data_IF_630004544158
#
_entry.id   IF_630004544158
#
_cell.length_a   1.000
_cell.length_b   1.000
_cell.length_c   1.000
_cell.angle_alpha   90.00
_cell.angle_beta   90.00
_cell.angle_gamma   90.00
#
_symmetry.space_group_name_H-M   'P 1'
#
loop_
_entity.id
_entity.type
_entity.pdbx_description
1 polymer ?
#
# COMPACT_ATOMS: atom_id res chain seq x y z
N UNK A 1 8.58 22.68 -3.87
CA UNK A 1 8.14 21.77 -4.93
C UNK A 1 6.71 21.48 -4.16
N UNK A 2 5.82 21.79 -5.37
CA UNK A 2 4.29 21.52 -5.21
C UNK A 2 3.80 19.91 -5.06
N UNK A 3 2.62 19.80 -4.92
CA UNK A 3 1.88 18.25 -4.23
C UNK A 3 1.53 18.12 -6.03
N UNK A 4 0.93 18.95 -6.79
CA UNK A 4 0.94 18.72 -7.93
C UNK A 4 1.84 18.11 -9.36
N UNK A 5 3.41 18.81 -9.05
CA UNK A 5 4.23 18.71 -9.56
C UNK A 5 4.69 16.86 -8.97
N UNK A 6 4.53 16.40 -7.93
CA UNK A 6 4.78 15.25 -7.34
C UNK A 6 3.97 14.40 -8.22
N UNK A 7 2.55 14.35 -8.31
CA UNK A 7 1.59 14.17 -8.84
C UNK A 7 1.93 13.51 -10.27
N UNK A 8 2.52 14.72 -11.36
CA UNK A 8 2.41 14.58 -12.32
C UNK A 8 3.69 13.64 -12.61
N UNK A 9 5.20 13.99 -12.10
CA UNK A 9 6.22 12.87 -12.11
C UNK A 9 5.67 11.84 -11.97
N UNK A 10 4.92 11.46 -10.89
CA UNK A 10 5.08 9.88 -10.12
C UNK A 10 4.10 9.47 -11.63
N UNK A 11 3.02 9.89 -11.73
CA UNK A 11 2.18 9.92 -12.94
C UNK A 11 2.75 9.41 -14.14
N UNK A 12 3.66 10.08 -14.88
CA UNK A 12 4.92 9.55 -15.93
C UNK A 12 5.82 8.91 -15.67
N UNK A 13 6.55 8.43 -14.24
CA UNK A 13 6.77 6.97 -14.02
C UNK A 13 6.00 5.96 -14.21
N UNK A 14 4.84 6.43 -13.82
CA UNK A 14 4.01 5.32 -14.15
C UNK A 14 3.81 4.83 -15.10
N UNK A 15 3.48 5.60 -15.88
CA UNK A 15 2.46 5.14 -16.94
C UNK A 15 3.75 4.96 -18.17
N UNK A 16 5.23 5.73 -17.68
CA UNK A 16 5.76 5.39 -18.92
C UNK A 16 6.93 3.89 -18.64
N UNK A 17 7.08 3.64 -17.59
CA UNK A 17 8.22 2.39 -16.77
C UNK A 17 7.87 1.27 -17.36
N UNK A 18 8.56 0.55 -18.25
CA UNK A 18 8.90 -0.77 -18.84
C UNK A 18 8.81 -1.76 -17.49
N UNK A 19 9.25 -1.29 -16.15
CA UNK A 19 9.27 -2.32 -15.17
C UNK A 19 7.94 -2.63 -14.75
N UNK A 20 6.77 -1.41 -15.26
CA UNK A 20 5.18 -1.59 -14.74
C UNK A 20 4.39 -2.42 -15.89
N UNK A 21 5.08 -3.16 -16.61
CA UNK A 21 4.83 -4.30 -17.60
C UNK A 21 5.25 -5.48 -17.42
N UNK A 22 4.71 -6.59 -17.90
CA UNK A 22 5.01 -7.82 -17.44
C UNK A 22 4.94 -8.67 -19.20
N UNK A 23 6.12 -8.80 -19.52
CA UNK A 23 6.47 -9.42 -21.03
C UNK A 23 5.65 -10.53 -20.45
N UNK A 24 5.76 -11.90 -20.36
CA UNK A 24 5.43 -12.90 -20.29
C UNK A 24 3.73 -13.16 -20.29
N UNK A 25 2.87 -11.87 -19.60
CA UNK A 25 1.36 -11.69 -19.97
C UNK A 25 1.31 -10.72 -20.77
N UNK A 26 1.61 -10.82 -22.32
CA UNK A 26 1.98 -10.26 -22.93
C UNK A 26 1.54 -8.58 -23.40
N UNK A 27 2.97 -8.18 -22.28
CA UNK A 27 2.58 -6.71 -21.82
C UNK A 27 1.78 -5.90 -20.78
N UNK A 28 1.25 -7.25 -20.15
CA UNK A 28 0.29 -6.75 -19.20
C UNK A 28 0.22 -5.96 -18.09
N UNK A 29 0.12 -4.43 -18.09
CA UNK A 29 0.48 -3.38 -17.21
C UNK A 29 0.08 -3.94 -15.92
N UNK A 30 0.45 -3.84 -14.87
CA UNK A 30 0.40 -3.79 -13.52
C UNK A 30 -0.99 -3.19 -12.73
N UNK A 31 -0.08 -1.58 -12.81
CA UNK A 31 -0.61 -0.44 -12.33
C UNK A 31 -1.04 0.41 -13.27
N UNK A 32 -2.21 1.24 -12.71
CA UNK A 32 -2.87 2.57 -13.05
C UNK A 32 -1.97 3.72 -12.77
N UNK A 33 -2.13 4.50 -12.77
CA UNK A 33 -1.64 6.06 -12.51
C UNK A 33 -2.01 6.13 -10.64
N UNK A 34 -1.49 6.40 -10.01
CA UNK A 34 -1.53 6.46 -8.40
C UNK A 34 -2.06 7.49 -7.95
N UNK A 35 -2.20 7.49 -6.56
CA UNK A 35 -2.86 8.93 -5.53
C UNK A 35 -1.29 8.87 -5.22
N UNK A 36 -1.11 10.07 -4.68
CA UNK A 36 -0.42 11.03 -3.90
C UNK A 36 -1.07 11.41 -2.66
N UNK A 37 -0.45 11.32 -1.58
CA UNK A 37 -0.95 12.10 -0.32
C UNK A 37 0.41 12.60 0.22
N UNK A 38 0.28 13.68 1.45
CA UNK A 38 1.60 13.91 1.79
C UNK A 38 1.24 13.81 3.44
N UNK A 39 1.64 13.76 4.33
CA UNK A 39 1.75 13.87 5.59
C UNK A 39 2.65 14.52 6.48
N UNK A 40 2.44 15.39 7.45
CA UNK A 40 3.45 16.19 8.58
C UNK A 40 3.93 15.42 8.79
N UNK A 41 5.44 15.12 8.84
CA UNK A 41 6.58 14.25 10.07
C UNK A 41 6.29 14.85 11.23
N UNK A 42 5.92 15.69 11.53
CA UNK A 42 5.10 16.08 13.08
C UNK A 42 3.68 15.75 13.65
N UNK A 43 3.12 15.13 12.62
CA UNK A 43 1.83 14.66 12.74
C UNK A 43 1.67 13.53 14.17
N UNK A 44 0.76 14.00 14.94
CA UNK A 44 0.41 13.59 16.64
C UNK A 44 0.48 11.80 16.33
N UNK A 45 -0.15 11.47 14.71
CA UNK A 45 -0.61 10.11 14.84
C UNK A 45 0.47 9.03 14.79
N UNK A 46 2.00 9.55 14.67
CA UNK A 46 3.17 9.08 14.40
C UNK A 46 3.48 8.62 15.88
N UNK A 47 2.83 8.85 16.71
CA UNK A 47 2.85 8.50 18.21
C UNK A 47 2.13 7.67 19.06
N UNK A 48 0.96 7.51 17.92
CA UNK A 48 -0.28 6.75 18.31
C UNK A 48 0.36 5.41 17.57
N UNK A 49 1.36 5.29 16.57
CA UNK A 49 1.48 4.64 15.91
C UNK A 49 2.19 3.17 16.88
N UNK A 50 3.51 3.78 17.74
CA UNK A 50 4.32 3.17 18.38
C UNK A 50 3.38 2.63 19.68
N UNK A 51 2.01 2.80 19.79
CA UNK A 51 1.49 1.93 20.88
C UNK A 51 1.11 0.49 20.60
N UNK A 52 1.30 -0.42 21.78
CA UNK A 52 1.15 -2.29 21.54
C UNK A 52 0.43 -2.55 21.14
N UNK A 53 -1.32 -1.81 21.11
CA UNK A 53 -2.48 -2.44 20.39
C UNK A 53 -2.40 -1.70 18.81
N UNK A 54 -1.68 -0.66 18.16
CA UNK A 54 -1.56 -0.41 17.12
C UNK A 54 -0.56 -1.08 16.16
N UNK A 55 0.45 -0.57 16.10
CA UNK A 55 2.01 -0.91 15.24
C UNK A 55 2.76 -1.42 16.30
N UNK A 56 3.13 -0.78 17.56
CA UNK A 56 4.01 -1.19 18.54
C UNK A 56 5.07 -0.34 18.75
N UNK A 57 5.78 -0.42 19.89
CA UNK A 57 7.16 0.29 20.14
C UNK A 57 8.30 0.55 19.20
N UNK A 58 8.59 -0.72 18.07
CA UNK A 58 9.58 -0.91 17.35
C UNK A 58 9.19 0.11 16.19
N UNK A 59 7.67 0.73 16.16
CA UNK A 59 7.45 1.78 14.80
C UNK A 59 8.47 2.90 15.28
N UNK A 60 8.94 3.26 13.94
CA UNK A 60 9.92 4.98 13.71
C UNK A 60 9.37 5.60 12.94
N UNK A 61 9.14 7.13 14.03
CA UNK A 61 8.53 8.16 13.03
C UNK A 61 9.31 9.09 12.19
N UNK A 62 8.61 9.71 11.05
CA UNK A 62 9.37 10.46 10.07
C UNK A 62 11.01 10.48 10.43
N UNK A 63 11.40 11.77 11.61
CA UNK A 63 12.48 11.96 12.38
C UNK A 63 13.17 11.11 12.85
N UNK A 64 13.05 10.12 13.10
CA UNK A 64 14.14 8.60 13.28
C UNK A 64 14.20 8.27 12.19
N UNK A 65 13.65 7.97 10.82
CA UNK A 65 14.03 7.33 9.51
C UNK A 65 14.91 8.57 9.08
N UNK A 66 14.68 9.60 9.16
CA UNK A 66 15.59 11.06 8.31
C UNK A 66 15.75 12.35 9.07
N UNK A 67 16.92 12.57 9.88
CA UNK A 67 17.05 13.79 10.85
C UNK A 67 16.11 14.67 9.77
N UNK A 68 15.75 15.97 10.75
CA UNK A 68 14.84 17.17 9.98
C UNK A 68 14.16 16.83 9.00
N UNK A 69 13.33 15.55 8.74
CA UNK A 69 12.29 15.36 8.33
C UNK A 69 11.33 16.65 8.89
N UNK A 70 10.34 16.54 7.58
CA UNK A 70 9.29 17.42 7.41
C UNK A 70 8.26 17.03 7.16
N UNK A 71 7.80 16.20 6.05
CA UNK A 71 7.04 15.62 5.14
C UNK A 71 7.40 14.08 4.75
N UNK A 72 5.91 13.22 4.50
CA UNK A 72 5.81 12.26 4.05
C UNK A 72 5.17 12.28 2.89
N UNK A 73 5.66 11.94 2.12
CA UNK A 73 5.09 11.67 0.43
C UNK A 73 4.55 9.64 0.26
N UNK A 74 3.40 9.61 0.40
CA UNK A 74 2.54 8.63 0.77
C UNK A 74 2.18 8.08 -0.77
N UNK A 75 2.22 7.01 -1.55
CA UNK A 75 2.02 6.35 -3.01
C UNK A 75 0.88 5.29 -3.34
N UNK A 76 -0.18 5.44 -3.31
CA UNK A 76 -1.06 4.11 -3.57
C UNK A 76 -1.17 3.69 -5.04
N UNK A 77 -1.01 2.77 -5.55
CA UNK A 77 -0.43 2.02 -6.97
C UNK A 77 -2.17 1.04 -6.97
N UNK A 78 -2.91 1.56 -7.67
CA UNK A 78 -3.67 0.57 -8.08
C UNK A 78 -3.79 -0.37 -9.30
N UNK A 79 -3.96 -1.62 -8.55
CA UNK A 79 -4.09 -2.60 -10.22
C UNK A 79 -4.78 -2.57 -11.37
N UNK A 80 -4.29 -2.38 -12.46
CA UNK A 80 -5.10 -2.42 -13.49
C UNK A 80 -6.59 -3.41 -13.59
N UNK A 81 -7.36 -3.01 -14.04
CA UNK A 81 -8.81 -3.71 -13.93
C UNK A 81 -8.49 -4.99 -14.75
N UNK A 82 -7.19 -5.43 -15.36
CA UNK A 82 -6.75 -6.42 -16.53
C UNK A 82 -6.11 -7.21 -14.66
N UNK A 83 -5.31 -7.37 -13.95
CA UNK A 83 -5.25 -7.89 -12.62
C UNK A 83 -6.27 -8.61 -11.60
N UNK A 84 -7.04 -7.23 -11.49
CA UNK A 84 -7.84 -7.06 -10.43
C UNK A 84 -9.06 -8.21 -10.92
N UNK A 85 -9.51 -8.01 -12.08
CA UNK A 85 -10.74 -8.85 -13.19
C UNK A 85 -10.15 -10.73 -12.87
N UNK A 86 -9.11 -10.67 -13.02
CA UNK A 86 -8.33 -12.14 -13.13
C UNK A 86 -8.15 -12.87 -11.97
N UNK A 87 -8.37 -11.75 -10.89
CA UNK A 87 -8.17 -12.32 -9.42
C UNK A 87 -9.77 -12.54 -9.19
N UNK A 88 -10.92 -12.01 -9.51
CA UNK A 88 -12.24 -12.08 -9.25
C UNK A 88 -12.50 -13.97 -9.39
N UNK A 89 -11.70 -14.91 -10.19
CA UNK A 89 -12.23 -16.17 -10.08
C UNK A 89 -11.67 -16.70 -8.36
N UNK A 90 -12.51 -17.90 -8.04
CA UNK A 90 -12.81 -18.58 -6.64
C UNK A 90 -11.30 -19.46 -6.41
N UNK A 91 -10.68 -19.96 -5.49
CA UNK A 91 -9.94 -20.59 -5.41
C UNK A 91 -8.45 -19.97 -4.96
N UNK A 92 -7.49 -20.49 -6.26
CA UNK A 92 -6.26 -19.94 -6.21
C UNK A 92 -5.92 -18.69 -6.48
N UNK A 93 -5.59 -17.77 -6.21
CA UNK A 93 -4.42 -16.83 -6.74
C UNK A 93 -4.83 -17.00 -8.78
N UNK A 94 -5.35 -15.75 -8.86
CA UNK A 94 -4.57 -15.97 -10.87
C UNK A 94 -3.38 -15.26 -10.87
N UNK A 95 -2.88 -16.28 -12.18
CA UNK A 95 -1.33 -15.73 -12.85
C UNK A 95 -1.01 -14.06 -12.33
N UNK A 96 -2.00 -13.28 -12.99
CA UNK A 96 -1.89 -11.66 -13.09
C UNK A 96 -1.86 -10.99 -11.73
N UNK A 97 -2.53 -11.60 -10.96
CA UNK A 97 -2.60 -10.89 -9.83
C UNK A 97 -0.88 -11.73 -8.61
N UNK A 98 -0.65 -12.62 -9.14
CA UNK A 98 0.69 -13.01 -8.20
C UNK A 98 2.00 -12.55 -9.29
N UNK A 99 1.67 -11.76 -10.41
CA UNK A 99 2.67 -11.07 -11.04
C UNK A 99 2.95 -9.60 -10.15
N UNK A 100 1.64 -9.51 -10.33
CA UNK A 100 1.23 -8.02 -9.71
C UNK A 100 1.74 -7.78 -8.44
N UNK A 101 2.14 -9.04 -7.57
CA UNK A 101 2.09 -8.93 -6.24
C UNK A 101 3.59 -9.46 -6.05
N UNK A 102 4.78 -10.18 -6.88
CA UNK A 102 6.11 -10.31 -6.71
C UNK A 102 6.58 -9.66 -7.97
N UNK A 103 6.39 -9.32 -8.89
CA UNK A 103 7.56 -7.95 -10.24
C UNK A 103 6.73 -6.73 -9.61
N UNK A 104 5.39 -6.24 -9.50
CA UNK A 104 5.06 -5.06 -8.81
C UNK A 104 5.57 -4.51 -7.61
N UNK A 105 6.42 -5.56 -6.61
CA UNK A 105 7.07 -5.53 -5.65
C UNK A 105 8.03 -4.98 -6.20
N UNK A 106 9.12 -5.65 -7.07
CA UNK A 106 10.08 -4.77 -8.02
C UNK A 106 10.27 -3.20 -8.90
N UNK A 107 8.51 -3.23 -9.59
CA UNK A 107 8.61 -1.63 -9.79
C UNK A 107 8.48 -0.86 -8.69
N UNK A 108 7.72 -1.41 -7.56
CA UNK A 108 7.61 -0.51 -6.50
C UNK A 108 8.32 0.16 -5.52
N UNK A 109 9.69 -0.90 -5.71
CA UNK A 109 10.96 -0.44 -5.44
C UNK A 109 12.04 0.33 -6.67
N UNK A 110 11.80 0.27 -7.62
CA UNK A 110 12.10 1.55 -8.89
C UNK A 110 11.23 2.24 -8.54
N UNK A 111 9.56 2.97 -8.18
CA UNK A 111 8.93 3.82 -7.73
C UNK A 111 9.60 4.70 -6.76
N UNK A 112 10.18 3.75 -5.63
CA UNK A 112 10.39 4.50 -4.43
C UNK A 112 11.88 4.89 -4.45
N UNK A 113 12.68 4.76 -5.27
CA UNK A 113 14.04 5.11 -5.66
C UNK A 113 13.70 6.71 -6.35
N UNK A 114 12.92 6.12 -7.45
CA UNK A 114 12.45 7.49 -8.45
C UNK A 114 11.76 8.62 -7.76
N UNK A 115 10.89 8.49 -6.30
CA UNK A 115 10.93 9.30 -5.39
C UNK A 115 11.80 10.20 -4.70
N UNK A 116 12.86 9.08 -4.23
CA UNK A 116 13.81 9.58 -3.61
C UNK A 116 14.84 10.61 -4.31
N UNK A 117 14.97 10.40 -6.15
CA UNK A 117 15.89 10.89 -6.57
C UNK A 117 14.83 12.15 -7.31
N UNK A 118 13.56 12.43 -7.10
CA UNK A 118 12.94 13.23 -7.56
C UNK A 118 13.42 14.72 -6.50
N UNK A 119 12.67 14.43 -5.28
CA UNK A 119 13.32 15.12 -4.03
C UNK A 119 14.65 15.61 -4.07
N UNK A 120 15.84 14.67 -4.63
CA UNK A 120 16.91 15.42 -4.45
C UNK A 120 17.35 15.84 -5.60
N UNK A 121 16.72 16.04 -7.01
CA UNK A 121 16.67 16.92 -7.61
C UNK A 121 16.40 18.15 -7.43
N UNK A 122 15.67 18.44 -6.66
CA UNK A 122 14.83 19.23 -5.81
C UNK A 122 15.21 20.27 -4.64
N UNK A 123 16.51 19.64 -4.02
CA UNK A 123 17.56 19.91 -3.34
C UNK A 123 17.10 19.78 -1.80
N UNK A 124 15.97 18.46 -1.40
CA UNK A 124 16.13 18.13 -0.51
C UNK A 124 16.83 16.72 -0.21
N UNK A 125 16.59 15.92 0.82
CA UNK A 125 16.83 15.21 1.38
C UNK A 125 15.78 14.01 1.29
N UNK A 126 16.03 12.65 0.82
CA UNK A 126 14.75 11.81 0.96
C UNK A 126 15.03 10.08 1.13
N UNK A 127 14.69 9.47 1.83
CA UNK A 127 14.34 8.14 2.47
C UNK A 127 13.48 7.29 2.61
N UNK A 128 13.54 6.12 1.23
CA UNK A 128 12.42 5.17 1.21
C UNK A 128 12.74 4.07 2.47
N UNK A 129 11.99 4.25 3.53
CA UNK A 129 12.27 3.66 4.79
C UNK A 129 12.02 1.90 4.24
N UNK A 130 11.32 1.41 3.46
CA UNK A 130 11.56 0.02 2.92
C UNK A 130 12.52 0.10 2.25
N UNK A 131 13.24 0.43 1.59
CA UNK A 131 14.71 0.29 1.16
C UNK A 131 15.72 0.46 2.36
N UNK A 132 15.53 0.80 3.38
CA UNK A 132 16.87 1.51 4.06
C UNK A 132 17.55 -0.02 4.52
N UNK A 133 18.57 0.03 5.52
CA UNK A 133 18.95 -1.39 6.06
C UNK A 133 18.06 -1.31 7.44
N UNK A 134 18.05 -0.78 8.44
CA UNK A 134 17.69 -0.49 9.30
C UNK A 134 15.79 -1.24 8.80
N UNK A 135 15.15 -1.26 8.03
CA UNK A 135 13.74 -1.97 7.69
C UNK A 135 13.87 -3.10 8.55
N UNK A 136 12.73 -3.39 9.04
CA UNK A 136 12.93 -4.85 10.23
C UNK A 136 11.30 -5.27 10.40
N UNK A 137 10.69 -6.70 9.74
CA UNK A 137 9.63 -6.80 10.13
C UNK A 137 10.06 -8.24 11.22
N UNK A 138 8.89 -8.40 12.28
CA UNK A 138 8.73 -9.71 13.14
C UNK A 138 7.24 -9.32 13.30
N UNK A 139 7.17 -10.81 13.59
CA UNK A 139 5.20 -11.19 14.27
C UNK A 139 4.18 -10.39 13.34
N UNK A 140 4.37 -10.07 11.47
CA UNK A 140 3.42 -9.64 11.16
C UNK A 140 3.40 -8.03 11.25
N UNK A 141 4.16 -7.67 12.11
CA UNK A 141 4.32 -6.20 12.41
C UNK A 141 5.71 -5.40 11.33
N UNK A 142 5.83 -4.18 11.22
CA UNK A 142 7.19 -3.83 10.61
C UNK A 142 7.56 -2.73 11.49
N UNK A 143 8.34 -1.77 11.66
CA UNK A 143 8.97 -0.52 12.11
C UNK A 143 8.40 0.26 11.09
N UNK A 144 8.48 -0.17 10.03
CA UNK A 144 7.64 1.61 8.82
C UNK A 144 6.10 0.52 8.47
N UNK A 145 4.98 1.22 8.80
CA UNK A 145 3.67 0.44 8.05
C UNK A 145 3.21 1.77 6.78
N UNK A 146 3.24 1.31 5.82
CA UNK A 146 2.98 2.06 4.55
C UNK A 146 1.74 2.08 4.45
N UNK A 147 0.69 1.15 5.05
CA UNK A 147 -1.00 1.47 5.35
C UNK A 147 -1.66 2.35 6.24
N UNK A 148 -0.46 2.60 7.70
CA UNK A 148 -0.77 3.71 8.29
C UNK A 148 -0.08 5.02 7.71
N UNK A 149 0.83 4.69 6.95
CA UNK A 149 1.80 6.15 6.51
C UNK A 149 0.13 6.81 5.40
N UNK A 150 -0.23 5.81 4.56
CA UNK A 150 -1.09 6.30 3.77
C UNK A 150 -2.53 6.69 4.42
N UNK A 151 -2.73 6.67 5.65
CA UNK A 151 -3.84 6.61 6.19
C UNK A 151 -3.74 8.25 7.06
N UNK A 152 -2.46 8.32 7.49
CA UNK A 152 -1.92 9.71 7.65
C UNK A 152 -1.90 10.87 6.92
N UNK A 153 -1.41 10.50 5.75
CA UNK A 153 -1.14 11.00 4.59
C UNK A 153 -2.73 11.14 3.62
N UNK A 154 -4.07 11.03 4.24
CA UNK A 154 -5.17 11.09 3.40
C UNK A 154 -5.75 10.60 2.78
N UNK A 155 -5.19 9.27 2.03
CA UNK A 155 -5.43 8.46 1.06
C UNK A 155 -6.60 7.51 1.58
N UNK A 156 -6.97 7.20 2.74
CA UNK A 156 -7.97 6.83 2.68
C UNK A 156 -7.85 5.69 3.95
N UNK A 157 -8.84 4.90 4.82
CA UNK A 157 -9.02 4.50 5.54
C UNK A 157 -8.94 2.84 5.79
N UNK A 158 -8.68 2.56 6.81
CA UNK A 158 -8.75 0.07 6.84
C UNK A 158 -10.14 -0.28 6.94
N UNK A 159 -9.63 -1.41 5.96
CA UNK A 159 -10.94 -2.22 6.11
C UNK A 159 -10.97 -3.45 6.82
N UNK A 160 -11.97 -4.32 6.86
CA UNK A 160 -12.33 -5.46 8.06
C UNK A 160 -10.79 -6.15 7.52
N UNK A 161 -10.23 -6.68 6.33
CA UNK A 161 -9.17 -7.46 5.84
C UNK A 161 -8.06 -6.94 5.84
N UNK A 162 -7.77 -5.59 6.63
CA UNK A 162 -6.63 -4.63 7.11
C UNK A 162 -5.94 -4.38 5.79
N UNK A 163 -7.00 -4.05 4.55
CA UNK A 163 -6.26 -3.14 3.43
C UNK A 163 -6.68 -1.91 3.94
N UNK A 164 -5.77 -1.21 3.05
CA UNK A 164 -6.91 0.53 2.78
C UNK A 164 -7.84 0.93 1.77
N UNK A 165 -8.97 1.51 2.08
CA UNK A 165 -9.67 1.41 1.22
C UNK A 165 -9.40 3.47 0.64
N UNK A 166 -9.05 3.11 -0.14
CA UNK A 166 -8.69 4.63 -1.15
C UNK A 166 -9.71 5.52 -1.83
N UNK A 167 -9.83 5.65 -2.50
CA UNK A 167 -10.69 6.83 -3.34
C UNK A 167 -10.57 6.00 -4.52
N UNK A 168 -9.46 4.84 -5.31
CA UNK A 168 -9.21 4.05 -6.24
C UNK A 168 -9.76 2.43 -5.64
N UNK A 169 -9.93 2.26 -4.20
CA UNK A 169 -10.62 0.85 -4.06
C UNK A 169 -9.32 0.49 -2.89
N UNK A 170 -9.20 -0.44 -2.55
CA UNK A 170 -8.08 -1.42 -2.03
C UNK A 170 -7.61 -2.34 -2.33
N UNK A 171 -7.70 -2.48 -3.89
CA UNK A 171 -6.55 -3.51 -4.42
C UNK A 171 -5.51 -2.79 -5.75
N UNK A 172 -4.32 -2.79 -4.69
CA UNK A 172 -2.94 -2.23 -4.56
C UNK A 172 -1.86 -2.41 -3.86
N UNK A 173 -1.28 -1.55 -4.27
CA UNK A 173 0.24 -1.57 -3.30
C UNK A 173 0.61 -0.18 -2.61
N UNK A 174 1.09 -0.03 -1.63
CA UNK A 174 1.56 1.05 -1.00
C UNK A 174 3.18 1.71 -1.14
N UNK A 175 3.69 2.83 -1.07
CA UNK A 175 4.90 3.58 -0.84
C UNK A 175 5.04 4.46 -0.62
N UNK A 176 6.28 4.81 0.01
CA UNK A 176 6.35 6.24 0.69
C UNK A 176 7.83 6.64 0.84
N UNK A 177 7.93 7.70 0.91
CA UNK A 177 9.18 8.42 1.26
C UNK A 177 9.29 9.39 2.10
N UNK A 178 10.48 9.59 3.03
CA UNK A 178 10.42 10.71 4.00
C UNK A 178 11.55 11.68 3.54
N UNK A 179 11.39 12.92 3.87
CA UNK A 179 12.44 14.42 3.00
C UNK A 179 11.80 15.54 3.95
N UNK A 180 12.95 16.14 3.89
CA UNK A 180 12.86 17.61 4.65
C UNK A 180 12.60 18.36 3.85
N UNK A 181 12.06 18.40 2.35
CA UNK A 181 11.25 19.34 1.83
C UNK A 181 9.92 19.43 2.47
N UNK A 182 9.58 20.62 2.70
CA UNK A 182 8.23 21.09 3.09
C UNK A 182 7.21 21.06 1.97
N UNK A 183 6.64 20.21 2.35
CA UNK A 183 5.44 20.01 1.49
C UNK A 183 3.90 20.19 1.75
N UNK A 184 3.00 20.88 1.26
CA UNK A 184 1.81 20.60 2.29
C UNK A 184 0.95 19.57 2.21
N UNK A 185 0.66 19.38 3.87
CA UNK A 185 -0.24 18.14 4.10
C UNK A 185 -1.37 17.86 3.52
N UNK A 186 -1.49 16.59 2.94
CA UNK A 186 -3.09 16.59 2.14
C UNK A 186 -4.38 16.27 3.45
N UNK A 187 -5.19 17.09 3.23
CA UNK A 187 -6.17 17.11 4.18
C UNK A 187 -6.95 15.54 4.31
N UNK A 188 -7.19 15.02 5.59
CA UNK A 188 -7.92 14.09 5.89
C UNK A 188 -9.53 14.23 5.63
N UNK A 189 -10.42 13.47 5.06
CA UNK A 189 -11.29 13.86 5.09
C UNK A 189 -12.14 12.84 5.67
N UNK A 190 -11.52 12.26 6.70
CA UNK A 190 -12.29 11.19 7.94
C UNK A 190 -11.71 11.53 9.40
N UNK A 191 -12.29 11.18 10.28
CA UNK A 191 -11.83 10.85 11.52
C UNK A 191 -11.59 9.50 12.10
N UNK A 192 -12.68 8.61 11.57
CA UNK A 192 -12.37 7.27 11.80
C UNK A 192 -11.61 6.55 11.16
N UNK A 193 -10.92 5.30 11.86
CA UNK A 193 -9.94 4.34 11.27
C UNK A 193 -10.61 3.16 9.80
N UNK A 194 -11.83 3.22 10.37
CA UNK A 194 -12.35 2.18 9.38
C UNK A 194 -13.81 3.11 8.58
N UNK A 195 -13.66 4.45 8.41
CA UNK A 195 -14.66 5.06 8.33
C UNK A 195 -15.42 4.45 6.50
N UNK A 196 -14.90 4.19 5.48
CA UNK A 196 -14.93 3.71 4.66
C UNK A 196 -14.94 2.34 4.16
N UNK A 197 -15.51 1.61 5.56
CA UNK A 197 -15.85 0.18 5.25
C UNK A 197 -17.05 -0.22 5.68
N UNK A 198 -18.05 -0.12 4.75
CA UNK A 198 -19.16 -0.55 4.92
C UNK A 198 -19.76 -1.77 5.73
N UNK A 199 -18.44 -2.94 6.01
CA UNK A 199 -18.34 -3.96 7.19
C UNK A 199 -19.52 -4.98 6.63
N UNK A 200 -19.70 -5.33 5.38
CA UNK A 200 -20.50 -5.86 4.20
C UNK A 200 -20.40 -7.26 4.53
N UNK A 201 -18.97 -7.98 4.98
CA UNK A 201 -18.52 -9.31 5.29
C UNK A 201 -18.39 -9.88 3.97
N UNK A 202 -18.10 -9.40 2.56
CA UNK A 202 -17.47 -9.82 0.87
C UNK A 202 -16.30 -10.09 1.46
N UNK A 203 -15.05 -9.77 2.04
CA UNK A 203 -13.95 -10.17 2.17
C UNK A 203 -13.98 -11.46 3.17
N UNK A 204 -14.64 -11.39 4.16
CA UNK A 204 -14.76 -12.83 5.12
C UNK A 204 -14.98 -14.04 3.80
N UNK A 205 -16.42 -13.41 2.90
CA UNK A 205 -16.70 -15.07 2.36
C UNK A 205 -15.57 -15.31 0.73
N UNK A 206 -14.70 -14.51 0.80
CA UNK A 206 -14.26 -14.22 -0.32
C UNK A 206 -12.68 -15.02 0.41
N UNK A 207 -12.31 -15.08 1.35
CA UNK A 207 -10.94 -15.68 1.98
C UNK A 207 -11.23 -17.12 2.37
N UNK A 208 -9.97 -18.04 1.73
CA UNK A 208 -9.64 -18.72 1.27
C UNK A 208 -9.22 -20.04 2.67
N UNK A 209 -8.68 -18.81 3.10
CA UNK A 209 -7.63 -19.96 4.71
C UNK A 209 -9.42 -19.50 5.87
N UNK A 210 -10.31 -18.73 5.35
CA UNK A 210 -10.90 -18.25 6.95
C UNK A 210 -10.30 -17.54 7.32
N UNK A 211 -9.54 -16.86 6.87
CA UNK A 211 -8.71 -15.76 8.21
C UNK A 211 -9.42 -14.38 8.82
N UNK A 212 -10.47 -14.18 8.02
CA UNK A 212 -11.51 -13.01 8.28
C UNK A 212 -12.46 -12.87 8.75
N UNK A 213 -12.53 -12.30 9.95
CA UNK A 213 -14.15 -12.25 11.02
C UNK A 213 -14.56 -11.05 10.90
N UNK A 214 -15.38 -10.94 11.69
CA UNK A 214 -16.22 -9.48 12.23
C UNK A 214 -15.27 -8.69 12.96
N UNK A 215 -14.47 -9.54 13.12
CA UNK A 215 -13.39 -9.08 14.66
C UNK A 215 -11.92 -8.14 13.43
N UNK A 216 -11.64 -8.49 12.42
CA UNK A 216 -10.89 -8.27 11.19
C UNK A 216 -10.27 -9.80 10.64
N UNK A 217 -8.83 -9.34 10.52
CA UNK A 217 -8.20 -10.30 9.69
C UNK A 217 -6.75 -10.71 10.79
N UNK A 218 -6.99 -12.11 10.87
CA UNK A 218 -5.95 -13.09 11.88
C UNK A 218 -4.66 -13.70 10.60
N UNK A 219 -3.68 -12.81 10.49
CA UNK A 219 -2.27 -13.19 10.12
C UNK A 219 -1.94 -14.35 10.04
N UNK A 220 -2.14 -14.89 11.41
CA UNK A 220 -1.40 -16.65 11.80
C UNK A 220 -2.22 -17.46 10.71
N UNK A 221 -3.53 -17.06 10.51
CA UNK A 221 -4.63 -17.90 10.10
C UNK A 221 -4.62 -17.74 8.41
N UNK A 222 -4.03 -16.72 7.80
CA UNK A 222 -3.79 -16.41 6.51
C UNK A 222 -2.26 -16.08 6.14
N UNK A 223 -1.38 -16.62 6.89
CA UNK A 223 0.22 -17.00 6.79
C UNK A 223 0.44 -18.16 6.11
N UNK A 224 -0.09 -19.18 6.40
CA UNK A 224 0.14 -20.49 5.93
C UNK A 224 -0.57 -20.78 4.41
N UNK A 225 -1.46 -20.12 4.60
CA UNK A 225 -1.99 -20.36 2.78
C UNK A 225 -1.03 -18.97 1.72
N UNK A 226 -0.59 -18.67 2.16
CA UNK A 226 0.21 -17.59 1.33
C UNK A 226 1.91 -18.17 1.09
N UNK A 227 2.21 -19.20 2.32
CA UNK A 227 3.05 -20.07 1.90
C UNK A 227 3.02 -21.39 0.94
N UNK A 228 1.75 -21.75 1.12
CA UNK A 228 1.25 -22.71 -0.01
C UNK A 228 1.41 -21.74 -1.35
N UNK A 229 0.69 -20.74 -1.47
CA UNK A 229 0.84 -20.28 -2.68
C UNK A 229 2.71 -20.05 -3.42
N UNK A 230 2.97 -19.45 -2.54
CA UNK A 230 4.71 -19.89 -2.86
C UNK A 230 5.14 -21.37 -2.83
N UNK A 231 5.08 -22.57 -2.59
CA UNK A 231 5.34 -23.94 -3.16
C UNK A 231 4.53 -24.06 -4.51
N UNK A 232 3.37 -23.50 -4.80
CA UNK A 232 2.66 -24.03 -5.80
C UNK A 232 3.58 -23.16 -6.93
N UNK A 233 3.84 -21.80 -6.50
CA UNK A 233 4.13 -20.91 -7.69
C UNK A 233 5.16 -19.92 -7.82
N UNK A 234 5.96 -20.72 -7.18
CA UNK A 234 7.79 -20.24 -6.94
C UNK A 234 8.10 -19.84 -8.09
N UNK A 235 8.62 -18.28 -8.09
CA UNK A 235 9.21 -17.46 -7.08
C UNK A 235 7.95 -16.53 -6.30
N UNK A 236 6.95 -16.64 -6.98
CA UNK A 236 5.89 -16.18 -6.68
C UNK A 236 4.75 -16.37 -5.80
N UNK A 237 4.14 -15.21 -4.94
CA UNK A 237 3.70 -15.93 -4.11
C UNK A 237 2.45 -14.91 -3.98
N UNK A 238 1.26 -14.96 -2.81
CA UNK A 238 -0.12 -14.09 -2.89
C UNK A 238 -1.45 -14.35 -2.86
N UNK A 239 -2.06 -13.93 -2.43
CA UNK A 239 -3.95 -14.28 -2.84
C UNK A 239 -4.50 -13.29 -2.97
N UNK A 240 -4.96 -12.04 -2.41
CA UNK A 240 -5.42 -10.54 -2.67
C UNK A 240 -7.44 -10.99 -2.69
N UNK A 241 -8.01 -12.66 -2.74
CA UNK A 241 -8.95 -12.37 -2.78
C UNK A 241 -9.78 -11.65 -1.96
N UNK A 242 -8.79 -11.22 -0.59
CA UNK A 242 -10.01 -10.36 0.02
C UNK A 242 -10.16 -8.68 -0.47
N UNK A 243 -9.15 -8.60 -1.83
CA UNK A 243 -9.45 -7.55 -1.95
C UNK A 243 -10.39 -7.25 -3.57
N UNK A 244 -10.48 -8.28 -3.81
CA UNK A 244 -11.34 -8.70 -5.09
C UNK A 244 -12.13 -9.41 -5.47
N UNK A 245 -13.17 -8.96 -5.82
CA UNK A 245 -14.77 -9.24 -5.87
C UNK A 245 -15.42 -8.69 -4.63
N UNK A 246 -14.94 -7.74 -4.09
CA UNK A 246 -15.29 -7.00 -3.41
C UNK A 246 -16.23 -5.58 -3.42
N UNK A 247 -17.01 -4.70 -2.55
CA UNK A 247 -17.33 -3.21 -3.27
C UNK A 247 -16.08 -2.98 -2.93
N UNK A 248 -14.83 -2.43 -2.25
CA UNK A 248 -14.15 -1.80 -1.97
C UNK A 248 -12.87 -2.10 -2.99
N UNK A 249 -12.88 -3.67 -3.73
CA UNK A 249 -11.86 -3.39 -4.44
C UNK A 249 -11.35 -2.35 -5.50
N UNK A 250 -11.96 -1.50 -5.85
CA UNK A 250 -11.68 -0.51 -6.92
C UNK A 250 -12.39 1.10 -6.57
N UNK A 251 -12.95 1.55 -5.49
CA UNK A 251 -13.80 2.45 -4.73
C UNK A 251 -13.92 2.52 -3.70
N UNK A 252 -14.20 3.73 -3.17
CA UNK A 252 -15.14 3.64 -1.71
C UNK A 252 -16.07 3.05 -1.62
N UNK A 253 -16.68 1.49 -1.02
CA UNK A 253 -18.13 1.49 -1.16
C UNK A 253 -19.11 2.27 -0.59
N UNK A 254 -19.68 2.25 -0.99
CA UNK A 254 -21.43 2.88 -0.79
C UNK A 254 -22.06 2.62 -0.25
N UNK A 255 -22.59 3.14 0.94
CA UNK A 255 -23.13 2.39 2.42
C UNK A 255 -24.83 1.85 1.66
N UNK A 256 -25.11 1.05 2.28
CA UNK A 256 -26.10 0.25 1.43
C UNK A 256 -27.47 1.36 2.28
#
# INVERSE_FOLDING_TARGET
MLLHTVQERVDEFVLRSPENLVPDLAMMRMYECPLIGVASAEDGLWNVLKQPDVVGPQHLSPTEWLEGAVSVISCFLPFTERVRSANRIEGWPATEWLYGRYEGENFNRALRRFMEDMVQKAGGRALAPALDARFAKANFRSNWSERHVAFIAGLGTFSLNRSLITSRGSAGRLASVVTDLALEPTPRPYTETEEYCTKCGACIRRCPPVAIDTGGKNNAICFPFLQETLLRHKPRYGCGKCQTAVPCESQIPKSR
#
